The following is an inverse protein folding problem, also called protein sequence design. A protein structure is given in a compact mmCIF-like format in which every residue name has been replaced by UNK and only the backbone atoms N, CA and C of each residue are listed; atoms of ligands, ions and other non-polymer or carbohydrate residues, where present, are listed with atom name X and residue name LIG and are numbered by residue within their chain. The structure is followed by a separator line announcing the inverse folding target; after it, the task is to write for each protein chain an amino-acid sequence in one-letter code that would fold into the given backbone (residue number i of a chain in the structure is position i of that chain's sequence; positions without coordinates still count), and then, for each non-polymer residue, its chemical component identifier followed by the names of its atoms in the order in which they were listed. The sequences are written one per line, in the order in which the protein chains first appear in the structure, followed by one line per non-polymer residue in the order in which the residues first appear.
data_IF_198278715609
#
_entry.id   IF_198278715609
#
_cell.length_a   1.000
_cell.length_b   1.000
_cell.length_c   1.000
_cell.angle_alpha   90.00
_cell.angle_beta   90.00
_cell.angle_gamma   90.00
#
_symmetry.space_group_name_H-M   'P 1'
#
loop_
_entity.id
_entity.type
_entity.pdbx_description
1 polymer ?
#
# COMPACT_ATOMS: atom_id res chain seq x y z
N UNK A 1 15.19 9.02 -15.24
CA UNK A 1 14.70 10.25 -16.12
C UNK A 1 13.39 11.08 -15.60
N UNK A 2 13.43 12.42 -15.06
CA UNK A 2 13.27 12.95 -14.15
C UNK A 2 12.21 13.90 -15.67
N UNK A 3 11.09 14.17 -14.79
CA UNK A 3 10.38 14.74 -15.89
C UNK A 3 9.03 15.22 -15.05
N UNK A 4 9.09 16.59 -14.53
CA UNK A 4 7.89 16.98 -13.76
C UNK A 4 7.30 17.75 -14.51
N UNK A 5 5.75 17.85 -14.65
CA UNK A 5 4.41 18.55 -15.25
C UNK A 5 3.45 18.59 -13.97
N UNK A 6 3.06 20.25 -14.06
CA UNK A 6 2.12 20.04 -12.79
C UNK A 6 1.00 21.21 -13.04
N UNK A 7 -0.17 20.91 -12.74
CA UNK A 7 -1.75 21.60 -13.19
C UNK A 7 -2.47 21.69 -13.90
N UNK A 8 -3.91 21.90 -13.94
CA UNK A 8 -4.48 22.60 -12.68
C UNK A 8 -4.57 21.96 -11.62
N UNK A 9 -5.52 22.48 -10.29
CA UNK A 9 -5.70 22.01 -9.18
C UNK A 9 -6.98 21.12 -8.82
N UNK A 10 -7.10 20.39 -8.34
CA UNK A 10 -8.46 20.08 -7.76
C UNK A 10 -8.33 20.08 -6.17
N UNK A 11 -9.18 20.94 -5.70
CA UNK A 11 -9.15 21.35 -4.37
C UNK A 11 -9.54 20.38 -3.21
N UNK A 12 -8.34 19.55 -2.71
CA UNK A 12 -8.91 18.83 -1.39
C UNK A 12 -9.11 19.81 -0.37
N UNK A 13 -9.91 19.40 0.43
CA UNK A 13 -10.64 20.24 1.80
C UNK A 13 -9.58 19.46 2.74
N UNK A 14 -8.23 20.07 2.59
CA UNK A 14 -7.32 19.43 4.00
C UNK A 14 -7.63 20.14 4.52
N UNK A 15 -8.62 19.65 6.03
CA UNK A 15 -8.94 20.01 7.21
C UNK A 15 -7.28 20.69 7.82
N UNK A 16 -7.86 21.53 8.53
CA UNK A 16 -6.07 21.88 9.40
C UNK A 16 -5.93 21.72 10.49
N UNK A 17 -5.77 19.91 10.62
CA UNK A 17 -4.72 19.51 11.45
C UNK A 17 -3.69 20.47 12.17
N UNK A 18 -3.86 20.82 13.45
CA UNK A 18 -3.14 21.95 13.76
C UNK A 18 -1.46 21.22 14.43
N UNK A 19 -2.25 19.40 14.99
CA UNK A 19 -0.81 18.92 15.33
C UNK A 19 -0.92 17.44 15.18
N UNK A 20 -0.06 16.39 14.78
CA UNK A 20 -0.02 15.54 14.61
C UNK A 20 1.31 14.87 14.85
N UNK A 21 0.87 12.95 15.72
CA UNK A 21 2.28 12.52 16.38
C UNK A 21 2.22 11.41 15.44
N UNK A 22 3.83 11.48 15.15
CA UNK A 22 4.12 9.96 14.13
C UNK A 22 5.43 10.50 13.24
N UNK A 23 6.33 9.48 12.61
CA UNK A 23 7.46 9.57 12.36
C UNK A 23 7.82 8.21 11.88
N UNK A 24 9.37 7.97 11.00
CA UNK A 24 9.91 6.95 10.88
C UNK A 24 10.50 5.94 12.14
N UNK A 25 10.51 5.09 11.97
CA UNK A 25 11.69 4.43 13.02
C UNK A 25 11.99 3.13 12.02
N UNK A 26 13.56 2.74 12.10
CA UNK A 26 14.06 1.46 11.99
C UNK A 26 14.78 0.62 12.43
N UNK A 27 14.83 -0.96 12.37
CA UNK A 27 14.89 -1.68 13.34
C UNK A 27 16.41 -2.75 12.39
N UNK A 28 17.45 -2.86 12.85
CA UNK A 28 18.00 -4.00 11.78
C UNK A 28 17.77 -5.38 12.12
N UNK A 29 18.17 -6.52 11.40
CA UNK A 29 17.29 -7.60 11.33
C UNK A 29 17.26 -8.70 13.14
N UNK A 30 18.36 -8.40 13.96
CA UNK A 30 17.94 -8.59 14.84
C UNK A 30 16.32 -8.62 15.67
N UNK A 31 16.04 -7.11 15.84
CA UNK A 31 14.62 -7.28 16.33
C UNK A 31 13.91 -7.66 15.43
N UNK A 32 13.91 -7.72 14.13
CA UNK A 32 12.71 -8.46 13.13
C UNK A 32 11.23 -9.07 13.65
N UNK A 33 11.35 -9.48 14.71
CA UNK A 33 10.68 -10.92 15.24
C UNK A 33 10.44 -10.00 16.26
N UNK A 34 10.62 -9.05 16.89
CA UNK A 34 10.56 -8.94 18.04
C UNK A 34 9.14 -7.52 17.57
N UNK A 35 9.64 -6.90 16.67
CA UNK A 35 8.84 -6.22 15.43
C UNK A 35 7.37 -6.91 15.20
N UNK A 36 7.46 -8.18 14.55
CA UNK A 36 6.04 -8.72 13.97
C UNK A 36 5.49 -8.79 15.26
N UNK A 37 6.05 -9.27 16.19
CA UNK A 37 4.72 -9.43 17.64
C UNK A 37 4.73 -8.18 18.28
N UNK A 38 5.36 -7.67 18.22
CA UNK A 38 4.45 -6.38 19.14
C UNK A 38 3.61 -5.42 17.96
N UNK A 39 3.68 -5.58 16.39
CA UNK A 39 2.68 -5.52 15.48
C UNK A 39 1.34 -6.13 15.36
N UNK A 40 1.62 -7.83 15.67
CA UNK A 40 0.47 -8.42 16.27
C UNK A 40 -0.36 -8.45 17.16
N UNK A 41 -0.02 -7.51 18.16
CA UNK A 41 -0.79 -6.47 19.56
C UNK A 41 -1.20 -5.78 18.87
N UNK A 42 -0.77 -4.81 17.66
CA UNK A 42 -1.43 -3.99 17.46
C UNK A 42 -2.93 -4.16 16.05
N UNK A 43 -2.84 -5.33 15.01
CA UNK A 43 -3.68 -5.49 14.47
C UNK A 43 -4.65 -6.55 15.40
N UNK A 44 -4.90 -7.28 16.24
CA UNK A 44 -5.57 -7.58 16.87
C UNK A 44 -6.89 -7.13 17.43
N UNK A 45 -7.86 -7.59 17.36
CA UNK A 45 -9.36 -7.09 17.96
C UNK A 45 -9.07 -6.98 19.68
N UNK A 46 -8.92 -5.27 19.63
CA UNK A 46 -8.92 -4.84 21.31
C UNK A 46 -7.62 -3.93 21.08
N UNK A 47 -6.69 -4.34 20.06
CA UNK A 47 -5.36 -3.92 19.81
C UNK A 47 -5.50 -2.51 19.36
N UNK A 48 -4.63 -1.42 18.56
CA UNK A 48 -4.06 -0.36 18.49
C UNK A 48 -4.58 0.10 17.47
N UNK A 49 -5.11 -0.78 16.39
CA UNK A 49 -5.83 -0.74 14.89
C UNK A 49 -7.17 -0.46 15.28
N UNK A 50 -8.05 -0.41 16.77
CA UNK A 50 -9.10 -0.35 16.69
C UNK A 50 -9.16 1.35 17.34
N UNK A 51 -7.89 2.14 17.82
CA UNK A 51 -8.21 3.39 17.99
C UNK A 51 -8.50 4.12 16.97
N UNK A 52 -9.30 4.64 16.65
CA UNK A 52 -9.88 5.53 15.23
C UNK A 52 -8.90 6.98 14.88
N UNK A 53 -8.17 7.48 15.88
CA UNK A 53 -6.96 8.32 15.59
C UNK A 53 -5.72 7.85 15.44
N UNK A 54 -5.38 6.46 15.49
CA UNK A 54 -4.26 5.45 15.39
C UNK A 54 -4.09 4.93 13.94
N UNK A 55 -3.08 4.93 13.22
CA UNK A 55 -2.62 4.43 12.30
C UNK A 55 -1.29 4.25 11.62
N UNK A 56 -0.79 3.01 11.18
CA UNK A 56 1.02 2.99 10.87
C UNK A 56 1.31 2.31 9.86
N UNK A 57 2.40 2.75 9.35
CA UNK A 57 3.20 1.83 8.07
C UNK A 57 4.57 1.42 8.29
N UNK A 58 3.81 0.27 8.57
CA UNK A 58 5.54 -1.33 8.53
C UNK A 58 5.64 -0.77 7.16
N UNK A 59 7.56 -0.52 6.71
CA UNK A 59 8.37 -0.85 5.89
C UNK A 59 9.21 -2.22 5.65
N UNK A 60 9.41 -2.78 5.04
CA UNK A 60 10.31 -4.08 5.15
C UNK A 60 11.31 -4.38 3.70
N UNK A 61 12.66 -3.99 4.06
CA UNK A 61 13.73 -3.95 2.98
C UNK A 61 14.81 -5.60 2.98
N UNK A 62 15.24 -6.45 1.65
CA UNK A 62 16.11 -7.41 1.59
C UNK A 62 17.01 -6.32 0.43
N UNK A 63 18.30 -6.82 0.73
CA UNK A 63 19.15 -6.72 -0.52
C UNK A 63 19.94 -7.73 -0.58
N UNK A 64 19.42 -8.48 -2.14
CA UNK A 64 20.06 -10.05 -2.31
C UNK A 64 21.53 -10.29 -1.95
N UNK A 65 22.36 -9.69 -2.23
CA UNK A 65 23.33 -9.12 -2.60
C UNK A 65 24.28 -9.66 -1.46
N UNK A 66 24.03 -8.92 0.03
CA UNK A 66 24.59 -8.35 0.90
C UNK A 66 23.90 -9.39 2.48
N UNK A 67 22.82 -9.91 1.84
CA UNK A 67 22.09 -10.57 2.51
C UNK A 67 21.60 -9.74 4.02
N UNK A 68 21.11 -8.00 3.85
CA UNK A 68 21.04 -7.59 4.52
C UNK A 68 19.33 -7.48 4.84
N UNK A 69 18.77 -7.54 6.00
CA UNK A 69 17.30 -7.28 6.37
C UNK A 69 16.66 -6.41 6.93
N UNK A 70 15.43 -5.42 6.61
CA UNK A 70 15.38 -4.54 7.87
C UNK A 70 13.77 -4.41 8.01
N UNK A 71 13.62 -3.62 9.35
CA UNK A 71 11.94 -3.95 9.05
C UNK A 71 12.29 -2.18 9.94
N UNK A 72 10.82 -1.51 9.22
CA UNK A 72 10.76 0.10 10.12
C UNK A 72 9.03 -0.13 10.07
N UNK A 73 8.75 1.35 10.95
CA UNK A 73 7.34 1.58 11.19
C UNK A 73 7.39 3.00 10.77
N UNK A 74 6.62 3.71 10.22
CA UNK A 74 6.19 5.20 10.12
C UNK A 74 4.95 5.40 10.67
N UNK A 75 4.53 5.90 11.97
CA UNK A 75 3.43 6.29 12.80
C UNK A 75 2.08 7.62 12.25
N UNK A 76 1.53 7.48 12.19
CA UNK A 76 0.65 8.22 12.40
C UNK A 76 -0.53 8.22 13.30
N UNK A 77 -0.55 9.52 14.34
CA UNK A 77 -1.69 9.70 15.41
C UNK A 77 -2.11 11.07 15.00
N UNK A 78 -3.63 10.87 15.00
CA UNK A 78 -4.95 11.77 14.96
C UNK A 78 -4.59 12.82 16.92
N UNK A 79 -3.71 13.14 16.77
CA UNK A 79 -3.93 13.87 18.21
C UNK A 79 -2.22 14.30 18.87
N UNK A 80 -2.40 14.77 20.29
CA UNK A 80 -1.05 15.62 20.70
C UNK A 80 -0.30 14.89 21.59
N UNK A 81 -0.68 13.15 22.01
CA UNK A 81 -0.25 12.42 22.14
C UNK A 81 1.08 12.36 22.03
N UNK A 82 2.53 12.20 22.54
CA UNK A 82 3.81 11.91 21.96
C UNK A 82 3.99 10.13 22.35
N UNK A 83 3.18 9.38 23.24
CA UNK A 83 2.93 7.88 23.05
C UNK A 83 1.97 7.67 23.02
N UNK A 84 1.18 7.68 22.52
CA UNK A 84 -0.36 6.95 22.13
C UNK A 84 -0.59 5.60 22.22
N UNK A 85 -1.18 5.19 23.36
CA UNK A 85 -0.97 3.59 23.53
C UNK A 85 -1.04 2.54 22.48
N UNK A 86 -1.91 3.17 21.34
CA UNK A 86 -1.88 2.55 20.38
C UNK A 86 -0.56 1.88 19.86
N UNK A 87 0.32 2.37 20.21
CA UNK A 87 1.59 2.06 19.18
C UNK A 87 2.73 1.43 20.73
N UNK A 88 1.99 1.42 21.83
CA UNK A 88 3.25 1.03 23.06
C UNK A 88 4.07 -0.13 23.41
N UNK A 89 4.07 -1.40 22.26
CA UNK A 89 4.32 -2.60 22.19
C UNK A 89 5.63 -1.89 21.38
N UNK A 90 5.55 -1.35 20.35
CA UNK A 90 6.90 -1.00 19.65
C UNK A 90 8.27 -0.23 20.13
N UNK A 91 7.56 0.96 20.83
CA UNK A 91 8.47 1.85 21.40
C UNK A 91 9.14 1.22 22.88
N UNK A 92 8.42 -0.32 22.82
CA UNK A 92 9.70 -1.39 23.89
C UNK A 92 10.78 -2.08 23.00
N UNK A 93 11.21 -1.52 21.94
CA UNK A 93 11.90 -2.73 20.81
C UNK A 93 13.12 -1.43 20.40
N UNK A 94 14.34 -1.81 20.85
CA UNK A 94 15.62 -1.06 20.39
C UNK A 94 15.94 -0.23 19.47
N UNK A 95 15.47 0.75 18.43
CA UNK A 95 15.97 1.11 17.12
C UNK A 95 16.80 1.59 16.80
N UNK A 96 17.15 1.09 15.33
CA UNK A 96 18.29 1.64 15.05
C UNK A 96 18.61 3.34 14.46
N UNK A 97 17.22 3.44 14.22
CA UNK A 97 17.28 4.94 13.31
C UNK A 97 15.54 5.64 14.26
N UNK A 98 14.61 6.76 14.59
CA UNK A 98 13.93 7.05 14.85
C UNK A 98 13.86 8.88 14.99
N UNK A 99 12.86 9.63 13.97
CA UNK A 99 12.29 10.27 13.62
C UNK A 99 11.18 10.84 14.62
N UNK A 100 10.64 10.25 15.32
CA UNK A 100 9.54 9.70 15.70
C UNK A 100 9.05 11.53 16.27
N UNK A 101 7.99 12.48 15.92
CA UNK A 101 7.69 13.38 16.47
C UNK A 101 6.69 14.38 15.94
N UNK A 102 6.16 15.41 15.52
CA UNK A 102 5.33 16.54 15.12
C UNK A 102 5.58 16.91 13.63
N UNK A 103 5.10 16.37 12.56
CA UNK A 103 5.66 16.20 11.37
C UNK A 103 3.95 16.15 10.14
N UNK A 104 4.72 16.54 9.12
CA UNK A 104 3.84 17.07 7.85
C UNK A 104 3.47 15.42 7.21
N UNK A 105 2.03 15.57 6.50
CA UNK A 105 1.36 14.39 6.27
C UNK A 105 1.87 13.32 5.39
N UNK A 106 2.77 13.96 4.11
CA UNK A 106 3.03 13.39 3.01
C UNK A 106 3.91 12.17 2.99
N UNK A 107 4.33 11.36 3.58
CA UNK A 107 4.97 9.85 3.97
C UNK A 107 5.23 8.74 4.05
N UNK A 108 3.64 8.50 4.47
CA UNK A 108 3.53 7.21 5.48
C UNK A 108 2.12 6.43 5.34
N UNK A 109 2.50 5.47 4.26
CA UNK A 109 1.51 4.24 4.28
C UNK A 109 1.83 3.05 3.75
N UNK A 110 1.59 1.80 4.95
CA UNK A 110 1.48 0.23 4.37
C UNK A 110 1.72 -0.76 5.19
N UNK A 111 1.07 -1.63 5.40
CA UNK A 111 0.61 -2.71 6.95
C UNK A 111 1.32 -4.36 6.27
N UNK A 112 1.15 -5.19 7.06
CA UNK A 112 0.17 -5.76 7.89
C UNK A 112 0.16 -7.14 8.49
N UNK A 113 0.88 -7.90 9.65
CA UNK A 113 0.69 -9.22 10.50
C UNK A 113 0.83 -10.44 9.61
N UNK A 114 -0.18 -11.38 9.71
CA UNK A 114 0.23 -12.73 9.00
C UNK A 114 0.01 -12.47 6.97
N UNK A 115 0.07 -11.56 6.60
CA UNK A 115 -0.16 -11.20 5.60
C UNK A 115 1.29 -10.47 5.65
N UNK A 116 1.92 -9.72 6.14
CA UNK A 116 3.39 -9.26 6.36
C UNK A 116 4.28 -10.76 6.14
N UNK A 117 3.69 -11.36 7.27
CA UNK A 117 4.64 -12.74 7.39
C UNK A 117 4.77 -13.63 6.28
N UNK A 118 3.33 -13.58 5.04
CA UNK A 118 3.47 -14.38 3.96
C UNK A 118 4.09 -13.52 2.50
N UNK A 119 3.59 -12.39 3.09
CA UNK A 119 4.29 -11.10 1.95
C UNK A 119 6.21 -11.33 1.99
N UNK A 120 6.61 -11.26 3.51
CA UNK A 120 7.69 -10.95 3.58
C UNK A 120 8.47 -12.76 3.77
N UNK A 121 7.97 -13.70 3.69
CA UNK A 121 8.60 -15.25 3.48
C UNK A 121 8.76 -14.99 1.91
N UNK A 122 7.50 -15.07 0.91
CA UNK A 122 7.49 -15.41 -0.33
C UNK A 122 8.63 -14.25 -0.92
N UNK A 123 8.67 -12.74 -0.36
CA UNK A 123 9.90 -11.75 -0.70
C UNK A 123 11.11 -12.10 -1.09
N UNK A 124 11.21 -12.70 0.37
CA UNK A 124 12.65 -12.43 0.80
C UNK A 124 12.92 -14.19 -0.15
N UNK A 125 12.39 -15.33 0.03
CA UNK A 125 12.72 -16.38 -1.01
C UNK A 125 12.94 -16.30 -1.94
N UNK A 126 11.75 -15.81 -2.43
CA UNK A 126 11.74 -15.54 -4.07
C UNK A 126 12.98 -14.52 -4.56
N UNK A 127 13.64 -13.68 -3.64
CA UNK A 127 14.26 -12.50 -4.35
C UNK A 127 15.96 -12.80 -3.68
N UNK A 128 15.93 -14.49 -3.00
CA UNK A 128 17.08 -14.91 -2.50
C UNK A 128 17.60 -16.04 -3.74
N UNK A 129 16.21 -16.89 -4.28
CA UNK A 129 16.39 -17.75 -5.68
C UNK A 129 16.42 -16.74 -7.12
N UNK A 130 16.33 -15.60 -7.39
CA UNK A 130 15.83 -14.82 -8.62
C UNK A 130 16.35 -13.57 -9.02
N UNK A 131 16.98 -13.38 -7.57
CA UNK A 131 17.31 -11.53 -7.81
C UNK A 131 19.13 -11.63 -7.32
N UNK A 132 19.25 -12.50 -6.37
CA UNK A 132 20.80 -12.84 -6.18
C UNK A 132 21.69 -12.92 -6.95
N UNK A 133 21.68 -12.36 -8.02
CA UNK A 133 23.39 -11.79 -8.88
C UNK A 133 22.40 -10.48 -9.58
N UNK A 134 21.30 -9.78 -9.03
CA UNK A 134 21.02 -8.69 -9.76
C UNK A 134 21.61 -7.86 -8.81
N UNK A 135 21.82 -6.28 -9.14
CA UNK A 135 22.29 -5.15 -7.99
C UNK A 135 20.87 -4.22 -8.34
N UNK A 136 19.99 -5.18 -7.08
CA UNK A 136 19.35 -4.14 -6.77
C UNK A 136 18.52 -4.49 -5.13
N UNK A 137 17.79 -3.18 -4.99
CA UNK A 137 16.56 -3.60 -3.19
C UNK A 137 15.15 -3.85 -4.04
N UNK A 138 15.05 -4.88 -2.81
CA UNK A 138 13.68 -5.37 -3.16
C UNK A 138 12.94 -4.72 -1.69
N UNK A 139 11.65 -4.18 -1.94
CA UNK A 139 11.36 -3.87 -1.02
C UNK A 139 8.91 -4.20 -0.86
N UNK A 140 8.66 -3.95 -0.21
CA UNK A 140 7.16 -4.34 -0.04
C UNK A 140 6.52 -3.57 1.37
N UNK A 141 5.27 -3.01 0.71
CA UNK A 141 4.45 -1.83 1.41
C UNK A 141 2.80 -2.26 1.29
N UNK A 142 2.00 -2.65 2.32
CA UNK A 142 0.80 -3.22 2.34
C UNK A 142 -0.64 -2.44 2.72
N UNK A 143 -0.77 -2.07 1.64
CA UNK A 143 -1.90 -0.71 2.42
C UNK A 143 -2.96 -1.42 3.50
N UNK A 144 -3.11 -0.78 4.75
CA UNK A 144 -4.24 -1.14 5.82
C UNK A 144 -6.22 -0.48 5.34
N UNK A 145 -7.10 -0.94 4.76
CA UNK A 145 -8.40 -0.57 4.21
C UNK A 145 -9.44 -1.53 5.52
N UNK A 146 -9.88 -1.03 6.69
CA UNK A 146 -10.27 -0.85 7.66
C UNK A 146 -11.69 -0.61 7.56
N UNK A 147 -12.45 -1.76 8.17
CA UNK A 147 -14.10 -1.57 8.09
C UNK A 147 -14.33 0.51 9.04
N UNK A 148 -13.63 0.48 9.37
CA UNK A 148 -13.51 2.26 9.39
C UNK A 148 -13.90 3.02 8.88
N UNK A 149 -12.58 3.26 8.16
CA UNK A 149 -12.24 3.76 7.22
C UNK A 149 -13.40 3.56 5.99
N UNK A 150 -13.64 2.43 5.26
CA UNK A 150 -14.93 2.23 4.71
C UNK A 150 -16.27 2.94 5.01
N UNK A 151 -16.52 2.59 6.27
CA UNK A 151 -17.89 3.20 6.79
C UNK A 151 -17.76 4.92 6.62
N UNK A 152 -16.74 5.53 6.92
CA UNK A 152 -16.22 6.88 7.09
C UNK A 152 -15.99 7.20 5.71
N UNK A 153 -15.62 6.72 4.62
CA UNK A 153 -15.86 6.97 3.28
C UNK A 153 -17.40 7.14 2.38
N UNK A 154 -18.34 6.13 3.19
CA UNK A 154 -19.60 6.09 2.70
C UNK A 154 -20.29 7.42 3.38
N UNK A 155 -20.02 7.64 4.80
CA UNK A 155 -20.86 8.83 5.65
C UNK A 155 -20.32 9.91 5.10
N UNK A 156 -18.77 10.42 3.89
CA UNK A 156 -18.53 11.17 3.13
C UNK A 156 -19.27 11.30 1.75
N UNK A 157 -20.35 10.32 1.70
CA UNK A 157 -20.72 10.53 -0.25
C UNK A 157 -20.77 9.15 -0.54
N UNK A 158 -19.32 8.49 -0.40
CA UNK A 158 -18.88 7.54 -1.02
C UNK A 158 -18.13 7.41 -2.11
N UNK A 159 -17.37 7.00 -3.04
CA UNK A 159 -15.82 7.31 -3.93
C UNK A 159 -15.93 6.21 -5.05
N UNK A 160 -15.14 6.49 -5.73
CA UNK A 160 -14.84 5.48 -7.40
C UNK A 160 -14.79 3.97 -6.70
N UNK A 161 -13.77 4.21 -5.53
CA UNK A 161 -13.03 2.69 -5.08
C UNK A 161 -14.54 1.94 -4.33
N UNK A 162 -15.37 2.52 -3.86
CA UNK A 162 -16.82 1.54 -3.45
C UNK A 162 -16.51 0.36 -2.87
N UNK A 163 -15.69 0.33 -2.13
CA UNK A 163 -14.96 -0.58 -1.02
C UNK A 163 -16.52 -1.42 -0.21
N UNK A 164 -16.48 -2.76 0.26
CA UNK A 164 -17.69 -2.86 1.02
C UNK A 164 -17.23 -3.36 2.62
N UNK A 165 -18.18 -2.44 3.44
CA UNK A 165 -17.47 -3.32 4.60
C UNK A 165 -17.75 -4.40 5.50
N UNK A 166 -19.12 -4.92 4.33
CA UNK A 166 -19.59 -6.10 4.94
C UNK A 166 -18.81 -7.42 4.72
N UNK A 167 -17.42 -6.73 4.32
CA UNK A 167 -16.18 -7.97 3.73
C UNK A 167 -14.90 -8.06 4.28
N UNK A 168 -15.20 -7.05 5.55
CA UNK A 168 -14.15 -6.80 6.64
C UNK A 168 -12.76 -5.99 6.06
N UNK A 169 -12.19 -5.61 7.21
CA UNK A 169 -10.41 -5.50 6.57
C UNK A 169 -10.03 -6.00 5.78
N UNK A 170 -9.17 -5.52 4.62
CA UNK A 170 -7.91 -5.97 3.87
C UNK A 170 -7.21 -4.99 3.93
N UNK A 171 -6.21 -5.87 2.92
CA UNK A 171 -4.80 -5.16 2.78
C UNK A 171 -4.41 -5.21 1.19
N UNK A 172 -3.84 -3.95 0.83
CA UNK A 172 -3.41 -3.82 -0.49
C UNK A 172 -1.57 -4.72 -0.47
N UNK A 173 -0.86 -4.84 -1.29
CA UNK A 173 0.23 -5.57 -1.47
C UNK A 173 0.99 -5.21 -2.46
N UNK A 174 1.57 -3.82 -2.32
CA UNK A 174 2.80 -3.66 -3.41
C UNK A 174 3.86 -4.49 -3.27
N UNK A 175 4.36 -4.80 -4.15
CA UNK A 175 6.29 -5.39 -3.96
C UNK A 175 6.38 -4.28 -5.35
N UNK A 176 7.59 -3.78 -5.16
CA UNK A 176 7.99 -2.96 -5.75
C UNK A 176 10.15 -3.28 -5.59
N UNK A 177 10.69 -3.40 -6.67
CA UNK A 177 12.18 -3.42 -6.92
C UNK A 177 12.81 -1.90 -7.27
N UNK A 178 13.80 -1.77 -6.81
CA UNK A 178 14.43 -0.86 -7.44
C UNK A 178 15.84 -1.38 -7.80
N UNK A 179 16.14 -1.12 -8.87
CA UNK A 179 17.47 -1.97 -10.59
C UNK A 179 18.01 -0.82 -10.97
N UNK A 180 19.58 -1.25 -11.13
CA UNK A 180 20.34 -0.22 -11.18
C UNK A 180 20.82 0.15 -12.81
N UNK A 181 20.37 -1.48 -13.34
CA UNK A 181 20.75 -1.83 -14.83
C UNK A 181 19.85 -1.97 -15.89
N UNK A 182 19.65 -1.89 -16.81
CA UNK A 182 18.09 -1.85 -18.07
C UNK A 182 17.82 -3.35 -18.34
N UNK A 183 19.54 -3.96 -18.31
CA UNK A 183 19.17 -5.41 -18.72
C UNK A 183 18.60 -6.44 -17.85
N UNK A 184 18.16 -6.00 -16.45
CA UNK A 184 17.60 -6.79 -15.81
C UNK A 184 16.02 -6.56 -15.81
N UNK A 185 15.52 -5.64 -16.49
CA UNK A 185 14.10 -5.44 -17.04
C UNK A 185 13.12 -6.26 -16.54
N UNK A 186 13.94 -7.58 -17.49
CA UNK A 186 12.79 -9.28 -18.04
C UNK A 186 13.03 -9.81 -16.52
N UNK A 187 13.77 -9.83 -15.60
CA UNK A 187 14.85 -10.68 -14.45
C UNK A 187 13.91 -10.23 -13.40
N UNK A 188 13.73 -8.75 -12.96
CA UNK A 188 12.68 -8.45 -12.40
C UNK A 188 11.13 -8.39 -12.63
N UNK A 189 10.17 -8.49 -13.87
CA UNK A 189 9.28 -8.45 -14.17
C UNK A 189 9.06 -9.94 -14.30
N UNK A 190 9.87 -10.69 -13.77
CA UNK A 190 9.74 -12.25 -13.57
C UNK A 190 9.45 -12.32 -12.46
N UNK A 191 10.56 -12.30 -11.41
CA UNK A 191 10.80 -12.14 -9.89
C UNK A 191 9.14 -11.32 -9.26
N UNK A 192 8.33 -10.29 -9.92
CA UNK A 192 7.36 -9.46 -9.66
C UNK A 192 6.14 -10.35 -9.74
N UNK A 193 6.35 -10.67 -10.94
CA UNK A 193 4.89 -12.03 -11.79
C UNK A 193 4.68 -13.16 -10.73
N UNK A 194 5.88 -13.67 -10.54
CA UNK A 194 5.85 -15.09 -10.03
C UNK A 194 5.04 -14.86 -8.71
N UNK A 195 6.00 -14.12 -7.76
CA UNK A 195 5.50 -13.63 -6.55
C UNK A 195 4.69 -13.14 -6.33
N UNK A 196 3.98 -12.34 -6.97
CA UNK A 196 2.15 -11.89 -6.54
C UNK A 196 1.73 -13.25 -7.57
N UNK A 197 1.59 -13.86 -8.03
CA UNK A 197 0.86 -14.86 -8.61
C UNK A 197 0.87 -16.12 -7.71
N UNK A 198 2.22 -16.26 -6.70
CA UNK A 198 2.31 -17.16 -6.11
C UNK A 198 1.14 -16.65 -4.50
N UNK A 199 1.41 -14.85 -3.84
CA UNK A 199 0.70 -14.90 -2.86
C UNK A 199 -0.77 -15.02 -3.38
N UNK A 200 -1.09 -14.47 -4.56
CA UNK A 200 -2.61 -14.59 -4.92
C UNK A 200 -2.95 -16.23 -5.12
N UNK A 201 -2.54 -17.13 -5.30
CA UNK A 201 -2.84 -18.68 -4.83
C UNK A 201 -3.19 -19.09 -3.19
N UNK A 202 -1.92 -18.73 -2.65
CA UNK A 202 -1.63 -18.95 -0.96
C UNK A 202 -2.86 -17.95 -0.45
N UNK A 203 -3.10 -17.06 -0.60
CA UNK A 203 -4.02 -16.88 -0.01
C UNK A 203 -5.43 -16.85 -0.20
N UNK A 204 -6.02 -17.16 -2.19
CA UNK A 204 -7.18 -17.82 -2.32
C UNK A 204 -7.29 -19.00 -1.59
N UNK A 205 -6.29 -20.14 -1.69
CA UNK A 205 -6.67 -21.29 -1.26
C UNK A 205 -6.56 -21.11 0.64
N UNK A 206 -6.66 -19.95 1.18
CA UNK A 206 -6.65 -19.75 2.31
C UNK A 206 -8.29 -18.82 2.74
N UNK A 207 -8.82 -18.58 1.10
CA UNK A 207 -10.07 -17.67 1.59
C UNK A 207 -9.87 -16.20 1.81
N UNK A 208 -8.37 -16.01 1.77
CA UNK A 208 -8.19 -14.55 2.69
C UNK A 208 -8.09 -13.41 1.20
N UNK A 209 -8.03 -14.17 0.01
CA UNK A 209 -8.18 -13.21 -1.53
C UNK A 209 -9.25 -12.01 -1.33
N UNK A 210 -8.71 -10.71 -1.45
CA UNK A 210 -9.66 -9.98 -1.81
C UNK A 210 -9.45 -9.85 -2.96
N UNK A 211 -10.79 -9.30 -4.53
CA UNK A 211 -10.03 -9.30 -5.41
C UNK A 211 -10.17 -7.72 -5.86
N UNK A 212 -9.25 -7.14 -5.08
CA UNK A 212 -9.11 -5.59 -5.44
C UNK A 212 -7.66 -5.65 -5.54
N UNK A 213 -7.49 -4.45 -6.29
CA UNK A 213 -5.87 -4.01 -7.19
C UNK A 213 -5.89 -2.54 -7.06
N UNK A 214 -5.25 -1.82 -6.51
CA UNK A 214 -5.37 -0.11 -6.18
C UNK A 214 -4.45 0.24 -6.87
N UNK A 215 -5.36 1.77 -7.56
CA UNK A 215 -4.64 1.93 -9.41
C UNK A 215 -3.26 2.86 -8.86
N UNK A 216 -3.10 3.05 -8.10
CA UNK A 216 -1.56 3.74 -7.92
C UNK A 216 -0.35 2.91 -7.85
N UNK A 217 -0.54 1.26 -7.07
CA UNK A 217 0.52 0.46 -6.97
C UNK A 217 0.16 -0.84 -8.05
N UNK A 218 -0.06 -0.29 -8.84
CA UNK A 218 -0.50 -1.62 -10.02
C UNK A 218 0.10 -1.63 -11.32
N UNK A 219 0.69 -2.50 -11.39
CA UNK A 219 1.76 -3.17 -12.53
C UNK A 219 0.90 -2.82 -14.10
N UNK A 220 1.61 -2.72 -14.91
CA UNK A 220 1.96 -2.19 -16.13
C UNK A 220 1.39 -3.73 -16.95
N UNK A 221 -0.04 -3.32 -17.00
CA UNK A 221 -1.03 -4.59 -18.41
C UNK A 221 -2.04 -4.80 -17.16
N UNK A 222 -2.19 -4.48 -16.18
CA UNK A 222 -3.52 -4.68 -15.56
C UNK A 222 -4.58 -3.94 -15.83
N UNK A 223 -5.84 -4.41 -14.56
CA UNK A 223 -6.67 -3.47 -14.59
C UNK A 223 -7.56 -2.73 -13.75
N UNK A 224 -6.79 -2.13 -12.81
CA UNK A 224 -7.48 -2.02 -11.58
C UNK A 224 -8.90 -1.16 -11.06
N UNK A 225 -9.60 -0.79 -12.34
CA UNK A 225 -10.69 0.07 -12.29
C UNK A 225 -11.67 -0.70 -12.40
N UNK A 226 -11.63 -2.33 -12.97
CA UNK A 226 -12.42 -3.03 -13.02
C UNK A 226 -12.97 -3.99 -11.50
N UNK A 227 -11.53 -3.64 -10.80
CA UNK A 227 -12.31 -4.16 -8.95
C UNK A 227 -13.13 -3.76 -8.92
N UNK A 228 -13.00 -2.14 -8.67
CA UNK A 228 -13.83 -1.04 -7.95
C UNK A 228 -15.08 -1.47 -7.87
N UNK A 229 -15.69 -1.53 -6.41
CA UNK A 229 -17.01 -2.14 -6.01
C UNK A 229 -17.00 -3.36 -6.85
N UNK A 230 -16.47 -4.38 -6.41
CA UNK A 230 -16.31 -5.78 -7.01
C UNK A 230 -17.15 -5.63 -8.97
N UNK A 231 -16.10 -4.68 -9.46
CA UNK A 231 -16.85 -4.52 -11.23
C UNK A 231 -17.82 -3.47 -11.05
N UNK A 232 -18.66 -3.08 -9.72
CA UNK A 232 -19.85 -2.11 -10.11
C UNK A 232 -19.94 -0.82 -10.94
N UNK A 233 -18.40 0.01 -9.93
CA UNK A 233 -17.96 0.81 -10.15
C UNK A 233 -17.59 1.82 -11.57
N UNK A 234 -17.09 0.81 -12.19
CA UNK A 234 -16.67 0.51 -13.81
C UNK A 234 -18.03 1.21 -14.02
N UNK A 235 -19.17 0.88 -14.31
CA UNK A 235 -20.38 1.52 -15.05
C UNK A 235 -21.10 3.07 -14.99
N UNK A 236 -20.68 3.35 -13.36
CA UNK A 236 -20.80 4.39 -13.34
C UNK A 236 -19.40 4.97 -13.77
N UNK A 237 -18.14 5.29 -13.65
CA UNK A 237 -17.35 5.95 -14.27
C UNK A 237 -17.48 6.24 -15.34
N UNK A 238 -17.23 4.88 -16.13
CA UNK A 238 -18.07 5.06 -17.79
C UNK A 238 -19.29 6.00 -18.04
N UNK A 239 -20.16 5.61 -17.62
CA UNK A 239 -21.55 6.76 -17.21
C UNK A 239 -20.33 8.11 -17.46
N UNK A 240 -20.09 8.89 -16.28
CA UNK A 240 -19.82 10.12 -15.54
C UNK A 240 -18.68 10.28 -16.85
N UNK A 241 -17.56 9.71 -17.20
CA UNK A 241 -16.86 10.06 -17.99
C UNK A 241 -17.55 10.46 -19.55
N UNK A 242 -18.56 10.09 -19.94
CA UNK A 242 -19.74 9.99 -21.20
C UNK A 242 -19.71 11.55 -21.18
N UNK A 243 -20.30 11.79 -19.89
CA UNK A 243 -21.30 13.09 -18.99
C UNK A 243 -20.52 14.15 -19.47
N UNK A 244 -19.01 14.15 -18.82
CA UNK A 244 -18.25 15.30 -18.68
C UNK A 244 -16.83 15.29 -19.59
N UNK A 245 -16.44 14.26 -20.13
CA UNK A 245 -15.63 14.21 -21.18
C UNK A 245 -15.95 12.91 -22.40
N UNK A 246 -16.82 13.89 -23.09
CA UNK A 246 -18.14 13.26 -24.16
C UNK A 246 -16.84 12.76 -25.35
N UNK A 247 -15.35 13.62 -25.48
CA UNK A 247 -14.61 13.41 -26.44
C UNK A 247 -13.70 12.40 -26.40
N UNK A 248 -13.71 12.16 -24.84
CA UNK A 248 -12.55 10.83 -24.54
C UNK A 248 -11.49 11.76 -24.00
N UNK A 249 -10.60 12.82 -23.95
CA UNK A 249 -9.38 13.47 -24.21
C UNK A 249 -8.65 12.53 -23.23
N UNK A 250 -9.29 12.25 -21.54
CA UNK A 250 -8.60 11.27 -20.48
C UNK A 250 -8.22 10.30 -20.49
N UNK A 251 -9.09 9.46 -21.89
CA UNK A 251 -9.18 8.37 -22.03
C UNK A 251 -8.13 7.77 -23.39
N UNK A 252 -7.81 9.04 -24.01
CA UNK A 252 -7.35 8.92 -25.58
C UNK A 252 -6.10 9.74 -25.62
N UNK A 253 -5.32 11.38 -24.63
CA UNK A 253 -4.60 11.87 -24.11
C UNK A 253 -3.73 11.54 -23.14
N UNK A 254 -4.22 11.08 -21.84
CA UNK A 254 -3.39 11.15 -20.95
C UNK A 254 -2.77 9.73 -21.10
N UNK A 255 -1.34 9.21 -20.69
CA UNK A 255 -0.96 7.56 -20.48
C UNK A 255 -1.89 6.77 -19.07
N UNK A 256 -1.84 5.66 -18.91
CA UNK A 256 -1.95 5.14 -18.09
C UNK A 256 -3.25 4.32 -18.11
N UNK A 257 -3.84 3.76 -16.84
CA UNK A 257 -5.33 2.71 -16.74
C UNK A 257 -6.37 3.54 -17.38
N UNK A 258 -6.85 2.49 -18.12
CA UNK A 258 -8.67 2.98 -18.54
C UNK A 258 -9.95 2.58 -18.40
N UNK A 259 -10.44 3.35 -18.57
CA UNK A 259 -12.12 2.28 -18.43
C UNK A 259 -12.36 1.62 -19.41
N UNK A 260 -11.66 1.47 -20.42
CA UNK A 260 -11.88 -0.25 -21.35
C UNK A 260 -12.68 -0.08 -22.05
N UNK A 261 -13.23 1.42 -22.59
CA UNK A 261 -14.77 1.52 -24.01
C UNK A 261 -13.86 1.91 -24.58
N UNK A 262 -14.48 2.34 -25.91
CA UNK A 262 -14.43 3.03 -26.97
C UNK A 262 -15.42 4.36 -27.36
N UNK A 263 -14.75 5.93 -27.47
CA UNK A 263 -15.68 6.77 -28.06
C UNK A 263 -16.07 6.40 -29.22
N UNK A 264 -17.09 6.01 -29.56
CA UNK A 264 -17.97 5.88 -31.22
C UNK A 264 -17.17 7.45 -31.83
N UNK A 265 -17.17 7.13 -32.86
CA UNK A 265 -16.57 8.40 -33.39
C UNK A 265 -17.31 9.91 -33.25
N UNK A 266 -16.34 10.86 -32.94
CA UNK A 266 -16.69 12.04 -33.64
C UNK A 266 -15.80 12.95 -34.93
#
# INVERSE_FOLDING_TARGET
MRLRIAGPSTAFMCYRLTRLSGGSVQWGAKATQQYLDAYTAYIAPGGGIDDANGNLMPDFSYNPMTGTESSGTVYFYNGNDPSPKAFENFTAIPTVSSEVGIMNFSAIVSQTEFFASLVHRNFVGNAKLQLSEVNCTVGFALEPMTVAMQHATIASGGGAISLNPSKGNFLVAEIYVDWSNPNDDQIVKAFLTSTIAEMEEQTKAKGLYYPFKWLNDTGIGENPISSYGYGASLSKLRAISKKYDPNGVFQKLVPGFKLGFDFAGV
#
